data_IF_529249282597
#
_entry.id   IF_529249282597
#
_cell.length_a   1.000
_cell.length_b   1.000
_cell.length_c   1.000
_cell.angle_alpha   90.00
_cell.angle_beta   90.00
_cell.angle_gamma   90.00
#
_symmetry.space_group_name_H-M   'P 1'
#
loop_
_entity.id
_entity.type
_entity.pdbx_description
1 polymer ?
#
# COMPACT_ATOMS: atom_id res chain seq x y z
N UNK A 1 45.83 -48.17 16.69
CA UNK A 1 46.48 -46.70 17.54
C UNK A 1 46.66 -45.36 16.61
N UNK A 2 45.92 -44.50 16.44
CA UNK A 2 45.67 -43.23 15.62
C UNK A 2 46.17 -42.18 16.36
N UNK A 3 47.05 -41.40 15.67
CA UNK A 3 47.35 -40.30 16.50
C UNK A 3 46.30 -38.88 16.03
N UNK A 4 45.65 -38.54 17.44
CA UNK A 4 44.18 -37.61 17.79
C UNK A 4 44.68 -35.52 17.19
N UNK A 5 45.47 -35.64 16.78
CA UNK A 5 45.27 -34.39 15.70
C UNK A 5 44.81 -34.69 14.62
N UNK A 6 45.83 -35.97 13.32
CA UNK A 6 45.37 -36.05 12.12
C UNK A 6 44.47 -37.30 11.60
N UNK A 7 43.86 -37.95 13.04
CA UNK A 7 43.40 -39.01 12.61
C UNK A 7 43.93 -40.09 11.99
N UNK A 8 44.76 -40.00 11.24
CA UNK A 8 45.89 -41.27 10.83
C UNK A 8 46.51 -42.33 11.73
N UNK A 9 46.68 -43.74 11.40
CA UNK A 9 47.19 -45.08 11.80
C UNK A 9 48.43 -44.30 12.32
N UNK A 10 49.04 -44.59 13.14
CA UNK A 10 50.69 -44.28 13.47
C UNK A 10 51.72 -45.60 12.73
N UNK A 11 52.27 -45.35 11.74
CA UNK A 11 53.45 -46.18 11.29
C UNK A 11 54.89 -45.85 11.41
N UNK A 12 56.12 -46.70 11.17
CA UNK A 12 57.12 -47.09 11.45
C UNK A 12 58.09 -46.14 10.70
N UNK A 13 57.77 -45.42 9.35
CA UNK A 13 58.25 -45.17 8.44
C UNK A 13 58.54 -43.17 8.45
N UNK A 14 56.94 -43.08 8.25
CA UNK A 14 56.56 -41.58 8.03
C UNK A 14 55.66 -40.97 8.80
N UNK A 15 54.75 -41.87 9.68
CA UNK A 15 53.95 -41.42 10.70
C UNK A 15 54.37 -41.93 12.26
N UNK A 16 55.70 -41.34 12.20
CA UNK A 16 56.52 -42.31 13.40
C UNK A 16 55.73 -41.51 15.01
N UNK A 17 55.23 -42.19 16.43
CA UNK A 17 54.51 -41.85 17.72
C UNK A 17 55.58 -41.00 18.01
N UNK A 18 55.24 -39.87 18.32
CA UNK A 18 56.22 -39.23 18.95
C UNK A 18 55.98 -38.20 20.21
N UNK A 19 56.89 -39.17 21.59
CA UNK A 19 56.61 -39.04 22.73
C UNK A 19 57.39 -36.99 23.52
N UNK A 20 56.71 -36.26 23.59
CA UNK A 20 56.74 -35.11 23.85
C UNK A 20 57.23 -35.10 25.59
N UNK A 21 58.43 -34.09 25.66
CA UNK A 21 58.64 -34.04 27.24
C UNK A 21 57.04 -33.83 28.30
N UNK A 22 56.14 -33.59 27.68
CA UNK A 22 54.77 -33.33 28.77
C UNK A 22 54.16 -34.67 28.82
N UNK A 23 54.57 -35.86 28.09
CA UNK A 23 54.24 -37.30 28.15
C UNK A 23 53.15 -37.47 27.20
N UNK A 24 52.28 -36.81 26.51
CA UNK A 24 51.35 -36.96 25.19
C UNK A 24 52.01 -37.19 23.83
N UNK A 25 51.61 -38.08 23.04
CA UNK A 25 52.12 -38.68 21.91
C UNK A 25 51.59 -38.21 20.61
N UNK A 26 52.19 -37.67 19.63
CA UNK A 26 51.33 -37.34 17.99
C UNK A 26 52.02 -37.74 17.47
N UNK A 27 52.28 -38.17 15.98
CA UNK A 27 53.03 -38.65 14.26
C UNK A 27 53.68 -37.08 14.42
N UNK A 28 54.74 -37.57 13.97
CA UNK A 28 55.92 -36.78 13.43
C UNK A 28 55.34 -35.48 12.63
N UNK A 29 54.96 -36.07 11.86
CA UNK A 29 54.07 -35.10 11.05
C UNK A 29 53.41 -34.04 11.67
N UNK A 30 52.72 -34.78 12.30
CA UNK A 30 51.57 -33.57 13.40
C UNK A 30 52.51 -32.77 13.65
N UNK A 31 53.88 -32.72 14.92
CA UNK A 31 54.63 -31.82 15.10
C UNK A 31 55.48 -31.42 14.49
N UNK A 32 55.95 -31.53 13.01
CA UNK A 32 56.13 -30.59 12.14
C UNK A 32 55.49 -29.53 11.45
N UNK A 33 54.35 -29.34 11.90
CA UNK A 33 53.20 -28.55 11.09
C UNK A 33 53.54 -27.32 11.66
N UNK A 34 53.82 -25.99 10.75
CA UNK A 34 53.92 -25.43 11.48
C UNK A 34 52.79 -24.09 12.48
N UNK A 35 51.55 -24.27 12.05
CA UNK A 35 50.36 -24.05 13.14
C UNK A 35 50.13 -24.86 14.21
N UNK A 36 50.60 -25.71 14.66
CA UNK A 36 51.15 -25.55 16.13
C UNK A 36 52.31 -25.41 17.07
N UNK A 37 53.39 -24.83 15.55
CA UNK A 37 55.03 -24.09 16.43
C UNK A 37 55.35 -25.07 17.37
N UNK A 38 56.24 -24.69 18.41
CA UNK A 38 56.84 -25.43 19.57
C UNK A 38 56.25 -25.88 20.29
N UNK A 39 54.70 -25.70 20.52
CA UNK A 39 53.44 -26.36 21.98
C UNK A 39 52.88 -27.80 21.08
N UNK A 40 52.87 -28.64 22.23
CA UNK A 40 51.71 -29.80 22.69
C UNK A 40 50.78 -29.34 22.28
N UNK A 41 50.17 -29.86 21.19
CA UNK A 41 48.64 -29.66 20.53
C UNK A 41 47.74 -30.11 21.92
N UNK A 42 47.93 -30.84 22.59
CA UNK A 42 46.51 -31.29 23.83
C UNK A 42 47.19 -30.12 25.24
N UNK A 43 47.88 -29.85 25.23
CA UNK A 43 48.42 -29.29 27.22
C UNK A 43 48.92 -27.82 26.65
N UNK A 44 49.46 -27.27 25.42
CA UNK A 44 50.14 -26.14 24.85
C UNK A 44 51.78 -25.79 25.81
N UNK A 45 52.12 -26.83 26.47
CA UNK A 45 53.31 -26.96 27.01
C UNK A 45 54.58 -26.90 26.18
N UNK A 46 55.30 -25.72 26.56
CA UNK A 46 56.36 -25.24 24.98
C UNK A 46 57.54 -26.47 25.07
N UNK A 47 57.82 -26.70 23.89
CA UNK A 47 59.14 -27.73 23.99
C UNK A 47 60.05 -27.14 23.34
N UNK A 48 61.79 -27.46 23.41
CA UNK A 48 62.48 -26.59 22.89
C UNK A 48 63.47 -27.26 22.04
N UNK A 49 63.45 -28.80 21.79
CA UNK A 49 63.96 -29.81 20.31
C UNK A 49 63.19 -29.63 19.90
N UNK A 50 63.69 -29.90 18.48
CA UNK A 50 63.22 -30.46 16.89
C UNK A 50 62.23 -31.53 17.48
N UNK A 51 61.38 -32.03 16.40
CA UNK A 51 60.20 -32.82 16.86
C UNK A 51 60.95 -34.16 16.06
N UNK A 52 62.21 -34.45 15.09
CA UNK A 52 62.64 -34.83 14.84
C UNK A 52 63.67 -35.80 16.16
N UNK A 53 63.68 -35.65 17.21
CA UNK A 53 64.67 -35.81 17.83
C UNK A 53 64.06 -36.56 19.36
N UNK A 54 62.77 -36.17 19.65
CA UNK A 54 61.57 -36.90 20.27
C UNK A 54 61.56 -38.02 20.32
N UNK A 55 61.67 -38.94 21.70
CA UNK A 55 61.31 -40.72 21.06
C UNK A 55 60.32 -40.92 20.83
N UNK A 56 60.35 -42.56 19.82
CA UNK A 56 59.29 -43.02 19.40
C UNK A 56 58.62 -43.28 20.40
N UNK A 57 56.78 -43.82 21.00
CA UNK A 57 56.18 -44.39 21.18
C UNK A 57 56.33 -46.04 20.96
N UNK A 58 57.44 -46.36 21.19
CA UNK A 58 57.54 -48.04 20.86
C UNK A 58 56.34 -49.04 21.33
N UNK A 59 55.27 -48.71 22.41
CA UNK A 59 54.54 -49.53 22.81
C UNK A 59 53.75 -49.36 21.52
N UNK A 60 53.05 -47.83 21.32
CA UNK A 60 51.99 -47.93 20.55
C UNK A 60 52.69 -48.77 19.02
N UNK A 61 53.97 -48.54 18.58
CA UNK A 61 54.47 -49.25 17.75
C UNK A 61 54.20 -51.19 17.67
N UNK A 62 54.61 -51.69 18.36
CA UNK A 62 54.17 -52.68 19.03
C UNK A 62 52.86 -53.25 18.73
N UNK A 63 52.00 -53.12 19.21
CA UNK A 63 50.29 -52.74 19.15
C UNK A 63 49.84 -52.89 17.58
N UNK A 64 50.55 -52.39 16.76
CA UNK A 64 50.20 -52.30 15.40
C UNK A 64 49.93 -53.81 14.50
N UNK A 65 49.36 -54.44 14.07
CA UNK A 65 49.54 -55.47 13.32
C UNK A 65 49.63 -54.94 12.10
N UNK A 66 50.81 -55.51 11.19
CA UNK A 66 51.66 -55.49 10.37
C UNK A 66 50.68 -54.88 8.74
N UNK A 67 49.63 -55.08 8.53
CA UNK A 67 48.90 -54.98 6.95
C UNK A 67 47.18 -54.11 7.39
N UNK A 68 47.20 -53.12 8.43
CA UNK A 68 46.19 -52.40 8.79
C UNK A 68 45.96 -51.56 7.40
N UNK A 69 46.33 -50.68 6.75
CA UNK A 69 46.53 -50.12 5.46
C UNK A 69 46.47 -50.18 4.41
N UNK A 70 45.27 -51.08 4.02
CA UNK A 70 44.28 -50.71 2.84
C UNK A 70 43.99 -49.74 2.65
N UNK A 71 43.92 -48.64 1.88
CA UNK A 71 43.20 -47.12 1.55
C UNK A 71 41.90 -47.45 1.04
N UNK A 72 41.22 -46.80 1.09
CA UNK A 72 39.70 -46.88 0.75
C UNK A 72 39.54 -45.99 -0.67
N UNK A 73 38.98 -46.43 -1.82
CA UNK A 73 38.51 -46.33 -3.32
C UNK A 73 37.71 -44.75 -3.31
N UNK A 74 37.89 -43.46 -3.74
CA UNK A 74 37.26 -42.29 -3.68
C UNK A 74 35.97 -42.91 -4.67
N UNK A 75 36.45 -43.88 -5.54
CA UNK A 75 35.15 -44.11 -6.77
C UNK A 75 34.27 -44.70 -6.30
N UNK A 76 34.63 -46.08 -5.77
CA UNK A 76 33.77 -47.56 -5.60
C UNK A 76 33.32 -47.07 -4.29
N UNK A 77 33.89 -46.00 -3.01
CA UNK A 77 33.57 -46.35 -1.99
C UNK A 77 33.55 -47.61 -0.91
N UNK A 78 34.28 -48.83 -1.55
CA UNK A 78 34.81 -50.31 -0.55
C UNK A 78 36.75 -49.78 -0.61
N UNK A 79 36.99 -50.78 0.12
CA UNK A 79 38.50 -50.82 0.28
C UNK A 79 39.18 -51.34 -1.10
N UNK A 80 40.80 -50.14 -1.33
CA UNK A 80 40.73 -50.15 -2.86
C UNK A 80 41.81 -51.37 -2.44
N UNK A 81 41.39 -51.86 -3.86
CA UNK A 81 42.31 -53.79 -4.02
C UNK A 81 42.47 -53.60 -5.32
N UNK A 82 43.83 -53.97 -6.11
CA UNK A 82 43.75 -54.07 -7.53
C UNK A 82 43.19 -53.74 -8.56
N UNK A 83 41.77 -54.38 -8.53
CA UNK A 83 40.52 -53.71 -9.39
C UNK A 83 40.08 -52.79 -9.35
N UNK A 84 41.38 -51.68 -8.12
CA UNK A 84 40.46 -50.03 -8.34
C UNK A 84 41.78 -49.76 -9.02
N UNK A 85 42.97 -49.74 -8.97
CA UNK A 85 44.01 -49.76 -9.21
C UNK A 85 44.45 -49.89 -10.96
N UNK A 86 43.76 -51.34 -11.18
CA UNK A 86 43.46 -51.53 -12.47
C UNK A 86 42.22 -50.04 -13.54
N UNK A 87 41.17 -49.90 -12.74
CA UNK A 87 40.23 -49.05 -13.09
C UNK A 87 41.10 -47.43 -13.26
N UNK A 88 41.95 -46.90 -12.69
CA UNK A 88 42.79 -45.85 -12.32
C UNK A 88 41.62 -45.23 -11.44
N UNK A 89 41.32 -45.90 -10.43
CA UNK A 89 40.95 -44.85 -9.17
C UNK A 89 41.81 -44.71 -8.75
N UNK A 90 41.29 -43.65 -7.44
CA UNK A 90 42.04 -43.15 -6.45
C UNK A 90 41.76 -43.71 -5.15
N UNK A 91 43.13 -44.09 -4.33
CA UNK A 91 43.42 -44.12 -3.18
C UNK A 91 42.88 -43.23 -2.26
N UNK A 92 41.83 -43.35 -1.64
CA UNK A 92 41.90 -42.02 -0.10
C UNK A 92 42.05 -42.56 1.26
N UNK A 93 42.07 -41.77 2.35
CA UNK A 93 42.22 -41.86 3.47
C UNK A 93 41.07 -42.43 4.10
N UNK A 94 40.99 -42.87 5.45
CA UNK A 94 40.07 -43.07 6.09
C UNK A 94 39.50 -41.61 6.78
N UNK A 95 40.13 -40.57 6.95
CA UNK A 95 39.65 -39.61 7.17
C UNK A 95 39.10 -38.52 6.14
N UNK A 96 39.73 -38.63 4.83
CA UNK A 96 39.01 -38.38 3.67
C UNK A 96 37.61 -39.13 3.26
N UNK A 97 37.23 -40.45 3.94
CA UNK A 97 36.40 -41.09 3.18
C UNK A 97 35.05 -40.46 4.68
N UNK A 98 35.67 -40.50 5.71
CA UNK A 98 34.53 -40.26 6.53
C UNK A 98 33.94 -38.30 6.51
N UNK A 99 35.27 -37.42 6.00
CA UNK A 99 34.37 -36.21 5.78
C UNK A 99 33.34 -36.12 4.32
N UNK A 100 33.92 -36.76 3.58
CA UNK A 100 32.96 -37.32 1.98
C UNK A 100 31.58 -38.01 2.14
N UNK A 101 31.06 -38.52 3.78
CA UNK A 101 30.52 -39.10 3.88
C UNK A 101 29.66 -37.89 4.97
N UNK A 102 29.95 -37.28 5.62
CA UNK A 102 29.48 -36.52 6.59
C UNK A 102 28.87 -35.17 5.54
N UNK A 103 29.74 -35.13 4.68
CA UNK A 103 29.11 -33.87 3.50
C UNK A 103 28.07 -34.05 2.72
N UNK A 104 28.34 -35.60 2.16
CA UNK A 104 26.64 -36.24 1.95
C UNK A 104 25.58 -36.17 2.31
N UNK A 105 25.88 -36.24 3.50
CA UNK A 105 24.82 -36.74 5.18
C UNK A 105 24.03 -35.04 4.99
N UNK A 106 24.85 -34.01 5.15
CA UNK A 106 24.41 -32.55 5.37
C UNK A 106 24.12 -32.25 3.58
N UNK A 107 24.51 -33.10 3.10
CA UNK A 107 23.88 -32.41 1.19
C UNK A 107 22.80 -33.02 1.30
N UNK A 108 22.86 -34.47 1.24
CA UNK A 108 21.48 -34.87 1.81
C UNK A 108 19.85 -34.05 2.70
N UNK A 109 20.40 -33.70 3.60
CA UNK A 109 19.44 -32.66 4.54
C UNK A 109 19.10 -31.75 3.96
N UNK A 110 20.38 -30.79 3.20
CA UNK A 110 19.91 -29.68 2.69
C UNK A 110 19.05 -29.67 1.48
N UNK A 111 18.64 -31.07 0.97
CA UNK A 111 18.44 -31.16 -0.21
C UNK A 111 16.54 -31.60 0.00
N UNK A 112 16.53 -32.37 1.08
CA UNK A 112 15.36 -33.07 2.34
C UNK A 112 14.35 -31.23 2.15
N UNK A 113 15.08 -30.66 2.97
CA UNK A 113 14.97 -29.51 3.15
C UNK A 113 14.27 -28.72 2.09
N UNK A 114 15.24 -28.43 1.14
CA UNK A 114 14.21 -27.53 -0.27
C UNK A 114 13.43 -28.39 -0.56
N UNK A 115 13.24 -29.46 -0.27
CA UNK A 115 12.05 -30.49 -0.91
C UNK A 115 10.59 -30.21 0.23
N UNK A 116 11.22 -30.02 1.34
CA UNK A 116 9.79 -29.97 2.00
C UNK A 116 8.94 -28.40 1.81
N UNK A 117 10.53 -27.10 1.80
CA UNK A 117 10.23 -25.94 1.72
C UNK A 117 9.29 -25.76 0.04
N UNK A 118 10.09 -26.26 -0.88
CA UNK A 118 8.89 -26.53 -2.22
C UNK A 118 7.65 -26.71 -1.63
N UNK A 119 7.42 -28.01 -1.17
CA UNK A 119 5.87 -28.40 -1.26
C UNK A 119 5.08 -27.60 0.15
N UNK A 120 6.11 -26.69 1.15
CA UNK A 120 5.10 -25.73 1.88
C UNK A 120 4.61 -24.15 1.13
N UNK A 121 5.29 -24.41 -0.18
CA UNK A 121 4.80 -23.14 -1.12
C UNK A 121 4.27 -23.79 -1.75
N UNK A 122 3.82 -24.71 -2.33
CA UNK A 122 2.92 -25.50 -3.16
C UNK A 122 1.75 -25.55 -2.53
N UNK A 123 1.83 -25.85 -1.14
CA UNK A 123 0.57 -25.43 -0.77
C UNK A 123 -0.22 -24.28 -0.52
N UNK A 124 0.75 -23.68 0.24
CA UNK A 124 0.51 -21.93 0.60
C UNK A 124 0.51 -21.13 -0.88
N UNK A 125 0.52 -21.68 -2.23
CA UNK A 125 -0.17 -21.04 -3.38
C UNK A 125 -1.79 -22.04 -3.56
N UNK A 126 -1.60 -22.92 -3.72
CA UNK A 126 -3.26 -23.82 -3.23
C UNK A 126 -4.18 -22.55 -2.49
N UNK A 127 -3.54 -22.63 -1.48
CA UNK A 127 -4.32 -22.01 0.21
C UNK A 127 -5.33 -20.66 -0.35
N UNK A 128 -3.84 -19.77 -1.29
CA UNK A 128 -4.35 -18.87 -1.73
C UNK A 128 -5.54 -18.86 -2.66
N UNK A 129 -4.96 -19.53 -4.24
CA UNK A 129 -5.89 -20.03 -4.82
C UNK A 129 -7.44 -20.57 -4.51
N UNK A 130 -7.46 -20.88 -3.01
CA UNK A 130 -9.02 -21.00 -2.93
C UNK A 130 -9.59 -19.76 -2.35
N UNK A 131 -8.43 -19.01 -1.15
CA UNK A 131 -9.33 -17.71 -1.10
C UNK A 131 -9.82 -16.96 -1.95
N UNK A 132 -8.82 -16.61 -2.62
CA UNK A 132 -9.68 -16.10 -4.05
C UNK A 132 -10.78 -16.22 -4.95
N UNK A 133 -11.00 -17.76 -4.93
CA UNK A 133 -12.36 -17.94 -5.03
C UNK A 133 -13.21 -17.89 -4.19
N UNK A 134 -13.16 -18.19 -2.51
CA UNK A 134 -14.21 -17.56 -1.49
C UNK A 134 -14.19 -15.72 -1.86
N UNK A 135 -13.46 -15.51 -2.31
CA UNK A 135 -13.71 -13.92 -1.96
C UNK A 135 -14.49 -13.72 -3.54
N UNK A 136 -14.46 -14.17 -4.69
CA UNK A 136 -15.46 -13.81 -5.65
C UNK A 136 -16.55 -14.52 -5.58
N UNK A 137 -16.59 -15.40 -4.73
CA UNK A 137 -18.41 -15.58 -4.11
C UNK A 137 -18.72 -15.27 -3.15
N UNK A 138 -17.91 -14.27 -2.34
CA UNK A 138 -18.32 -13.55 -1.89
C UNK A 138 -18.81 -12.63 -2.24
N UNK A 139 -18.16 -11.76 -3.20
CA UNK A 139 -18.51 -10.66 -4.03
C UNK A 139 -19.51 -11.03 -4.60
N UNK A 140 -20.04 -11.86 -5.16
CA UNK A 140 -21.00 -12.46 -5.73
C UNK A 140 -22.29 -11.96 -4.95
N UNK A 141 -22.17 -12.26 -3.87
CA UNK A 141 -23.21 -12.67 -2.97
C UNK A 141 -23.76 -11.24 -2.41
N UNK A 142 -22.14 -10.49 -2.16
CA UNK A 142 -22.53 -9.20 -1.80
C UNK A 142 -23.26 -8.04 -2.98
N UNK A 143 -22.95 -8.33 -4.40
CA UNK A 143 -23.59 -7.43 -5.53
C UNK A 143 -25.17 -8.31 -5.21
N UNK A 144 -25.61 -9.59 -5.55
CA UNK A 144 -26.91 -9.73 -4.82
C UNK A 144 -27.45 -9.46 -3.78
N UNK A 145 -27.56 -8.98 -2.51
CA UNK A 145 -27.76 -8.42 -1.34
C UNK A 145 -27.86 -6.77 -1.85
N UNK A 146 -26.97 -6.10 -2.76
CA UNK A 146 -26.75 -5.19 -2.87
C UNK A 146 -28.23 -4.96 -3.88
N UNK A 147 -28.30 -5.88 -4.92
CA UNK A 147 -29.29 -6.04 -6.15
C UNK A 147 -31.37 -5.56 -5.02
N UNK A 148 -31.01 -6.64 -4.21
CA UNK A 148 -31.94 -6.64 -3.18
C UNK A 148 -32.37 -5.77 -2.44
N UNK A 149 -31.31 -4.75 -1.68
CA UNK A 149 -31.39 -3.68 -1.52
C UNK A 149 -31.95 -2.19 -2.13
N UNK A 150 -31.64 -2.38 -2.98
CA UNK A 150 -32.04 -1.74 -4.41
C UNK A 150 -33.50 -2.10 -4.82
N UNK A 151 -33.55 -2.89 -4.89
CA UNK A 151 -35.33 -3.41 -5.64
C UNK A 151 -36.01 -2.87 -3.93
N UNK A 152 -35.90 -3.16 -3.11
CA UNK A 152 -36.57 -2.75 -1.28
C UNK A 152 -36.74 -1.11 -2.08
N UNK A 153 -35.67 -0.14 -2.24
CA UNK A 153 -35.71 1.03 -2.05
C UNK A 153 -36.27 1.67 -3.23
N UNK A 154 -36.39 0.30 -3.95
CA UNK A 154 -37.19 1.02 -5.56
C UNK A 154 -39.16 0.74 -4.92
N UNK A 155 -38.93 -0.29 -4.51
CA UNK A 155 -40.73 -0.53 -3.66
C UNK A 155 -40.96 0.94 -2.45
N UNK A 156 -40.04 0.92 -2.28
CA UNK A 156 -40.48 2.02 -0.83
C UNK A 156 -40.81 2.80 -1.62
N UNK A 157 -39.92 3.82 -2.72
CA UNK A 157 -39.96 5.10 -3.33
C UNK A 157 -41.70 4.69 -4.04
N UNK A 158 -41.95 3.94 -4.89
CA UNK A 158 -42.98 3.67 -5.38
C UNK A 158 -44.07 3.91 -4.61
N UNK A 159 -44.27 3.39 -3.15
CA UNK A 159 -44.81 3.34 -1.98
C UNK A 159 -44.82 4.98 -1.21
N UNK A 160 -43.83 5.44 -1.55
CA UNK A 160 -44.17 6.83 -1.23
C UNK A 160 -44.69 7.84 -1.80
N UNK A 161 -44.46 7.41 -3.62
CA UNK A 161 -44.98 8.24 -4.67
C UNK A 161 -46.33 7.47 -4.87
N UNK A 162 -46.99 7.08 -4.49
CA UNK A 162 -48.69 6.46 -4.25
C UNK A 162 -49.03 7.24 -2.82
N UNK A 163 -48.09 7.32 -1.79
CA UNK A 163 -49.03 7.88 -0.80
C UNK A 163 -49.14 9.53 -0.91
N UNK A 164 -48.11 9.89 -1.91
CA UNK A 164 -48.26 11.87 -2.03
C UNK A 164 -49.33 11.35 -2.85
N UNK A 165 -49.21 10.62 -4.19
CA UNK A 165 -50.65 10.67 -5.11
C UNK A 165 -51.86 10.70 -3.97
N UNK A 166 -52.30 10.16 -3.45
CA UNK A 166 -53.45 10.09 -2.41
C UNK A 166 -53.04 11.13 -1.59
N UNK A 167 -52.55 11.62 -0.68
CA UNK A 167 -52.43 12.86 -0.34
C UNK A 167 -52.69 14.10 -1.59
N UNK A 168 -52.26 14.20 -2.20
CA UNK A 168 -53.07 15.13 -3.59
C UNK A 168 -54.44 14.71 -3.71
N UNK A 169 -54.54 13.99 -3.80
CA UNK A 169 -56.05 13.34 -4.31
C UNK A 169 -56.93 13.85 -3.43
N UNK A 170 -56.09 13.08 -1.90
CA UNK A 170 -57.35 14.16 -0.71
C UNK A 170 -57.19 15.67 -0.47
N UNK A 171 -56.05 16.54 -1.00
CA UNK A 171 -56.33 17.59 -1.23
C UNK A 171 -57.04 18.50 -1.89
N UNK A 172 -57.07 17.46 -3.18
CA UNK A 172 -57.71 17.62 -4.23
C UNK A 172 -59.41 17.92 -4.06
N UNK A 173 -60.05 17.53 -2.90
CA UNK A 173 -61.08 17.45 -2.52
C UNK A 173 -61.36 18.65 -1.91
N UNK A 174 -60.04 19.39 -1.31
CA UNK A 174 -60.28 20.76 -0.89
C UNK A 174 -60.18 21.44 -2.71
N UNK A 175 -60.81 23.02 -2.86
CA UNK A 175 -60.96 23.31 -4.04
C UNK A 175 -59.44 24.20 -4.19
N UNK A 176 -58.28 23.68 -4.42
CA UNK A 176 -57.12 24.90 -4.48
C UNK A 176 -56.55 25.46 -6.02
N UNK A 177 -56.51 26.74 -5.93
CA UNK A 177 -56.37 27.43 -7.30
C UNK A 177 -55.51 27.15 -8.01
N UNK A 178 -55.18 27.56 -9.08
CA UNK A 178 -54.33 27.41 -10.36
C UNK A 178 -53.02 27.97 -9.76
N UNK A 179 -51.66 27.54 -10.35
CA UNK A 179 -50.38 28.13 -9.19
C UNK A 179 -50.08 29.52 -9.33
N UNK A 180 -49.29 29.67 -8.25
CA UNK A 180 -49.13 31.60 -8.58
C UNK A 180 -47.79 31.66 -9.37
N UNK A 181 -47.89 32.95 -9.88
CA UNK A 181 -46.66 33.18 -10.66
C UNK A 181 -45.78 33.20 -9.77
N UNK A 182 -44.49 32.90 -10.71
CA UNK A 182 -43.02 32.48 -10.14
C UNK A 182 -42.35 33.86 -10.05
N UNK A 183 -42.31 34.24 -8.86
CA UNK A 183 -41.55 35.42 -8.76
C UNK A 183 -40.13 35.02 -8.71
N UNK A 184 -39.66 35.94 -9.02
CA UNK A 184 -37.74 35.54 -9.39
C UNK A 184 -37.37 36.78 -8.75
N UNK A 185 -36.17 37.16 -7.69
CA UNK A 185 -35.58 38.30 -7.39
C UNK A 185 -33.93 38.19 -7.31
N UNK A 186 -33.52 38.64 -7.90
CA UNK A 186 -32.05 38.74 -7.64
C UNK A 186 -32.26 40.19 -6.79
N UNK A 187 -31.14 39.94 -5.70
CA UNK A 187 -31.13 40.73 -4.60
C UNK A 187 -30.01 41.47 -4.94
N UNK A 188 -28.46 41.66 -5.77
CA UNK A 188 -28.40 42.83 -6.25
C UNK A 188 -29.28 44.31 -7.05
N UNK A 189 -30.18 43.72 -7.96
CA UNK A 189 -30.66 44.77 -8.27
C UNK A 189 -32.11 45.77 -7.65
N UNK A 190 -31.97 44.82 -6.40
CA UNK A 190 -32.74 45.99 -5.21
C UNK A 190 -32.22 46.65 -4.75
N UNK A 191 -32.96 47.90 -4.14
CA UNK A 191 -32.74 49.53 -3.19
C UNK A 191 -32.38 48.64 -2.00
N UNK A 192 -32.06 49.77 -1.81
CA UNK A 192 -31.48 49.70 0.18
C UNK A 192 -32.47 49.56 0.91
N UNK A 193 -33.71 50.09 0.63
CA UNK A 193 -35.01 49.99 0.26
C UNK A 193 -35.94 48.88 0.84
N UNK A 194 -35.45 48.13 -0.80
CA UNK A 194 -36.27 47.02 -0.86
C UNK A 194 -35.56 45.69 -0.36
N UNK A 195 -33.99 46.01 -0.13
CA UNK A 195 -33.62 44.68 0.62
C UNK A 195 -33.59 44.93 2.33
N UNK A 196 -34.34 46.05 2.77
CA UNK A 196 -34.91 45.88 4.31
C UNK A 196 -36.05 45.26 4.33
N UNK A 197 -37.34 45.50 3.19
CA UNK A 197 -38.66 44.84 2.69
C UNK A 197 -38.65 43.87 2.98
N UNK A 198 -37.82 43.16 2.03
CA UNK A 198 -37.18 41.76 2.06
C UNK A 198 -37.65 41.10 3.83
N UNK A 199 -36.83 41.83 4.66
CA UNK A 199 -36.85 41.46 5.74
C UNK A 199 -38.27 40.99 6.53
N UNK A 200 -39.27 41.98 6.13
CA UNK A 200 -40.13 42.18 7.10
C UNK A 200 -41.49 41.92 6.00
N UNK A 201 -41.37 41.52 5.04
CA UNK A 201 -42.79 41.03 3.87
C UNK A 201 -43.20 39.80 3.48
N UNK A 202 -44.18 39.54 3.35
CA UNK A 202 -44.49 38.25 3.27
C UNK A 202 -43.58 37.49 1.62
N UNK A 203 -43.06 38.17 0.79
CA UNK A 203 -42.55 37.93 -0.80
C UNK A 203 -41.57 36.77 -0.83
N UNK A 204 -40.74 36.82 -0.06
CA UNK A 204 -40.15 35.84 0.10
C UNK A 204 -41.02 33.75 0.19
N UNK A 205 -42.07 34.22 0.43
CA UNK A 205 -43.23 32.94 0.60
C UNK A 205 -43.35 32.74 -0.63
N UNK A 206 -43.47 33.20 -1.94
CA UNK A 206 -43.62 33.10 -3.54
C UNK A 206 -42.36 33.09 -4.08
N UNK A 207 -41.24 33.48 -3.79
CA UNK A 207 -40.02 33.35 -4.52
C UNK A 207 -39.55 31.60 -5.04
N UNK A 208 -39.58 31.27 -6.30
CA UNK A 208 -38.92 30.50 -6.59
C UNK A 208 -37.21 30.70 -6.85
N UNK A 209 -36.57 31.32 -7.61
CA UNK A 209 -35.46 31.93 -7.67
C UNK A 209 -34.90 33.18 -6.90
N UNK A 210 -34.03 32.84 -5.75
CA UNK A 210 -33.09 33.62 -4.99
C UNK A 210 -31.97 33.80 -5.65
N UNK A 211 -31.39 34.94 -6.54
CA UNK A 211 -30.25 35.29 -6.59
C UNK A 211 -29.36 36.25 -5.86
N UNK A 212 -28.27 36.27 -5.62
CA UNK A 212 -27.38 37.59 -5.17
C UNK A 212 -27.15 38.27 -3.39
N UNK A 213 -27.72 36.84 -2.80
CA UNK A 213 -27.93 36.68 -1.61
C UNK A 213 -26.63 37.22 -1.02
N UNK A 214 -26.39 38.48 -0.76
CA UNK A 214 -24.76 38.64 0.49
C UNK A 214 -24.81 37.74 1.69
N UNK A 215 -24.23 37.13 1.55
CA UNK A 215 -24.22 36.30 3.56
C UNK A 215 -22.80 36.99 4.21
N UNK A 216 -22.00 38.16 4.11
CA UNK A 216 -21.64 38.45 5.52
C UNK A 216 -21.88 39.33 6.69
N UNK A 217 -23.11 39.27 6.39
CA UNK A 217 -24.05 39.24 7.42
C UNK A 217 -24.76 38.25 8.07
N UNK A 218 -24.39 37.37 8.56
CA UNK A 218 -25.18 36.16 8.88
C UNK A 218 -26.31 36.08 9.84
N UNK A 219 -26.41 36.87 11.01
CA UNK A 219 -27.59 37.99 10.90
C UNK A 219 -28.94 37.88 9.75
N UNK A 220 -28.66 38.52 9.18
CA UNK A 220 -29.60 38.93 8.30
C UNK A 220 -29.69 38.04 6.70
N UNK A 221 -28.74 37.09 6.59
CA UNK A 221 -28.78 36.32 5.39
C UNK A 221 -29.65 34.94 5.75
N UNK A 222 -29.08 34.72 7.21
CA UNK A 222 -30.67 33.64 8.13
C UNK A 222 -31.73 34.36 8.08
N UNK A 223 -31.98 35.46 7.86
CA UNK A 223 -33.47 35.93 8.32
C UNK A 223 -33.82 35.76 6.96
N UNK A 224 -33.54 35.89 5.68
CA UNK A 224 -33.88 35.79 4.71
C UNK A 224 -34.12 34.58 4.32
N UNK A 225 -33.21 33.44 4.45
CA UNK A 225 -33.16 32.11 4.46
C UNK A 225 -34.34 31.42 5.04
N UNK A 226 -34.41 31.66 6.58
CA UNK A 226 -35.24 31.37 7.35
C UNK A 226 -37.08 31.59 7.10
N UNK A 227 -37.38 32.94 6.41
CA UNK A 227 -38.28 33.25 5.13
C UNK A 227 -38.71 32.54 4.02
N UNK A 228 -37.56 31.89 3.48
CA UNK A 228 -37.76 31.87 1.92
C UNK A 228 -38.75 30.21 1.84
N UNK A 229 -39.01 30.23 1.00
CA UNK A 229 -39.97 29.33 0.04
C UNK A 229 -39.11 27.92 0.70
N UNK A 230 -39.42 26.55 0.95
CA UNK A 230 -38.97 25.29 1.05
C UNK A 230 -38.84 24.86 -0.16
N UNK A 231 -39.33 25.35 -1.67
CA UNK A 231 -39.81 25.18 -3.06
C UNK A 231 -38.80 25.95 -4.04
N UNK A 232 -38.13 26.70 -3.17
CA UNK A 232 -37.08 27.19 -4.04
C UNK A 232 -36.05 26.68 -4.53
N UNK A 233 -36.27 27.07 -6.10
CA UNK A 233 -35.57 26.05 -7.40
C UNK A 233 -34.30 26.44 -7.72
N UNK A 234 -34.12 27.85 -7.74
CA UNK A 234 -32.69 28.29 -8.03
C UNK A 234 -32.10 29.14 -6.89
N UNK A 235 -31.00 29.04 -6.11
CA UNK A 235 -30.63 29.53 -5.10
C UNK A 235 -28.86 30.27 -5.14
N UNK A 236 -28.66 31.56 -5.58
CA UNK A 236 -27.45 32.08 -5.12
C UNK A 236 -26.88 32.88 -4.09
N UNK A 237 -26.24 32.84 -3.23
CA UNK A 237 -25.07 33.07 -2.25
C UNK A 237 -23.89 33.97 -2.11
N UNK A 238 -23.56 34.85 -1.80
CA UNK A 238 -22.56 35.78 -1.98
C UNK A 238 -21.88 35.46 -0.53
N UNK A 239 -20.51 35.67 -0.45
CA UNK A 239 -19.71 35.08 0.63
C UNK A 239 -20.22 34.24 2.01
N UNK A 240 -21.00 33.01 1.12
CA UNK A 240 -21.63 32.21 1.97
C UNK A 240 -20.60 31.62 3.23
N UNK A 241 -21.20 31.34 4.52
CA UNK A 241 -20.50 30.97 5.34
C UNK A 241 -21.33 29.39 6.06
N UNK A 242 -20.42 28.85 7.36
CA UNK A 242 -21.19 27.44 7.77
C UNK A 242 -22.44 27.35 8.05
N UNK A 243 -23.42 28.43 9.05
CA UNK A 243 -24.62 28.52 9.23
C UNK A 243 -25.27 28.07 7.71
N UNK A 244 -25.21 29.26 7.02
CA UNK A 244 -25.93 28.88 5.80
C UNK A 244 -25.67 27.92 4.80
N UNK A 245 -24.42 26.98 4.43
CA UNK A 245 -24.78 25.88 4.05
C UNK A 245 -25.57 24.81 4.52
N UNK A 246 -25.21 24.91 6.06
CA UNK A 246 -26.14 24.12 6.49
C UNK A 246 -27.68 23.56 6.79
N UNK A 247 -28.07 25.52 6.15
CA UNK A 247 -29.33 25.64 5.82
C UNK A 247 -29.81 24.68 4.93
N UNK A 248 -29.15 25.40 3.69
CA UNK A 248 -29.48 24.53 2.22
C UNK A 248 -29.46 23.35 2.24
N UNK A 249 -28.23 22.70 2.98
CA UNK A 249 -28.56 20.79 3.01
C UNK A 249 -29.57 20.78 3.39
N UNK A 250 -30.60 21.34 3.67
CA UNK A 250 -32.11 20.84 4.09
C UNK A 250 -33.05 21.17 2.99
N UNK A 251 -32.60 22.04 2.01
CA UNK A 251 -33.82 22.46 0.32
C UNK A 251 -33.53 21.63 -0.27
N UNK A 252 -34.94 20.30 -0.18
CA UNK A 252 -35.67 19.54 -1.06
C UNK A 252 -35.77 19.56 -2.61
N UNK A 253 -36.20 20.84 -2.42
CA UNK A 253 -36.56 21.36 -3.80
C UNK A 253 -35.82 22.12 -4.83
N UNK A 254 -34.37 22.50 -4.50
CA UNK A 254 -33.46 22.82 -4.78
C UNK A 254 -33.15 22.84 -6.29
N UNK A 255 -32.56 23.06 -7.40
CA UNK A 255 -32.12 22.31 -8.44
C UNK A 255 -30.88 23.23 -9.05
N UNK A 256 -31.34 24.25 -9.06
CA UNK A 256 -29.83 25.42 -9.32
C UNK A 256 -29.03 25.90 -7.55
N UNK A 257 -28.02 25.51 -7.50
CA UNK A 257 -26.99 26.46 -6.50
C UNK A 257 -25.84 27.01 -6.91
N UNK A 258 -25.69 28.60 -6.35
CA UNK A 258 -24.63 29.22 -7.07
C UNK A 258 -23.99 29.64 -5.90
N UNK A 259 -22.54 29.35 -5.60
CA UNK A 259 -21.78 29.91 -4.39
C UNK A 259 -20.51 30.58 -4.58
N UNK A 260 -20.83 31.63 -4.10
CA UNK A 260 -19.08 32.41 -3.83
C UNK A 260 -18.92 31.98 -2.39
N UNK A 261 -17.72 30.92 -2.11
CA UNK A 261 -17.07 30.94 -0.72
C UNK A 261 -15.51 31.43 -0.76
N UNK A 262 -15.67 32.88 -1.67
CA UNK A 262 -14.20 33.37 -1.56
C UNK A 262 -13.89 33.96 0.09
N UNK A 263 -14.96 34.15 1.12
CA UNK A 263 -14.59 34.54 1.97
C UNK A 263 -14.15 33.25 3.34
N UNK A 264 -14.43 32.57 2.68
CA UNK A 264 -14.06 31.01 3.82
C UNK A 264 -12.35 31.15 3.48
N UNK A 265 -11.68 31.31 2.20
CA UNK A 265 -10.77 31.08 1.70
C UNK A 265 -9.50 31.59 3.26
N UNK A 266 -9.91 32.89 3.03
CA UNK A 266 -8.46 33.78 4.03
C UNK A 266 -8.51 33.13 5.69
N UNK A 267 -9.39 32.11 6.21
CA UNK A 267 -9.02 31.17 7.09
C UNK A 267 -8.59 30.28 7.94
N UNK A 268 -8.92 29.06 7.11
CA UNK A 268 -8.40 27.64 7.50
C UNK A 268 -8.04 26.66 6.44
N UNK A 269 -7.30 26.21 6.92
CA UNK A 269 -7.36 24.70 5.88
C UNK A 269 -7.99 23.31 5.96
N UNK A 270 -8.86 23.46 7.21
CA UNK A 270 -9.56 22.44 7.59
C UNK A 270 -11.13 22.97 7.98
N UNK A 271 -11.65 23.45 6.86
CA UNK A 271 -13.44 23.79 6.78
C UNK A 271 -13.84 22.65 6.08
N UNK A 272 -14.53 21.65 6.77
CA UNK A 272 -15.69 20.66 5.91
C UNK A 272 -17.25 21.66 5.39
N UNK A 273 -17.17 21.05 3.85
CA UNK A 273 -18.45 22.15 3.48
C UNK A 273 -19.24 20.79 4.31
N UNK A 274 -20.52 21.30 4.33
CA UNK A 274 -21.62 20.32 5.10
C UNK A 274 -22.03 19.39 3.06
N UNK A 275 -22.86 18.61 3.31
CA UNK A 275 -23.68 17.58 2.52
C UNK A 275 -24.50 18.43 1.43
N UNK A 276 -24.34 18.66 0.16
CA UNK A 276 -25.07 19.45 -0.58
C UNK A 276 -26.58 18.54 -0.75
N UNK A 277 -27.64 18.97 -1.41
CA UNK A 277 -28.57 19.05 -1.43
C UNK A 277 -29.17 17.85 -2.84
N UNK A 278 -28.88 16.50 -2.39
CA UNK A 278 -28.78 15.16 -3.36
C UNK A 278 -30.09 15.34 -4.99
N UNK A 279 -31.11 16.52 -4.69
CA UNK A 279 -31.59 16.24 -6.20
C UNK A 279 -31.12 17.54 -6.49
N UNK A 280 -30.10 17.98 -6.53
CA UNK A 280 -29.03 19.50 -7.12
C UNK A 280 -28.67 18.81 -8.91
N UNK A 281 -29.09 19.59 -10.13
CA UNK A 281 -28.66 19.40 -11.44
C UNK A 281 -27.93 20.24 -12.07
N UNK A 282 -28.06 21.68 -11.12
CA UNK A 282 -26.79 22.49 -11.30
C UNK A 282 -26.19 23.46 -10.17
N UNK A 283 -24.49 23.01 -10.24
CA UNK A 283 -23.54 23.70 -9.28
C UNK A 283 -22.74 24.77 -9.87
N UNK A 284 -22.58 26.05 -9.32
CA UNK A 284 -21.75 27.00 -9.57
C UNK A 284 -20.90 27.40 -8.34
N UNK A 285 -19.69 27.10 -8.35
CA UNK A 285 -18.62 27.80 -6.95
C UNK A 285 -17.70 28.70 -7.15
N UNK A 286 -17.96 29.55 -6.73
CA UNK A 286 -16.75 30.69 -7.14
C UNK A 286 -16.13 30.73 -5.77
N UNK A 287 -14.72 30.31 -5.73
CA UNK A 287 -13.78 30.39 -4.65
C UNK A 287 -13.65 28.89 -4.28
N UNK A 288 -12.27 27.93 -3.91
CA UNK A 288 -12.11 26.64 -3.65
C UNK A 288 -11.84 26.61 -2.21
N UNK A 289 -12.85 24.95 -1.82
CA UNK A 289 -11.99 24.27 -0.88
C UNK A 289 -11.51 22.89 -1.24
N UNK A 290 -10.50 22.47 -0.94
CA UNK A 290 -10.82 20.78 -1.11
C UNK A 290 -11.42 19.95 -0.46
N UNK A 291 -12.40 19.80 0.24
CA UNK A 291 -12.90 19.36 1.04
C UNK A 291 -14.81 19.14 -0.24
N UNK A 292 -14.72 20.35 -0.98
CA UNK A 292 -15.92 20.14 -2.09
C UNK A 292 -15.73 18.58 -3.04
N UNK A 293 -14.50 18.29 -3.32
CA UNK A 293 -14.51 16.69 -4.15
C UNK A 293 -14.77 15.42 -3.28
N UNK A 294 -15.42 15.61 -1.59
CA UNK A 294 -15.88 14.66 -1.38
C UNK A 294 -17.39 14.88 -1.33
N UNK A 295 -18.23 16.11 -1.58
CA UNK A 295 -19.33 16.00 -1.53
C UNK A 295 -20.32 15.60 -2.70
N UNK A 296 -18.79 16.04 -4.28
CA UNK A 296 -19.67 16.03 -5.49
C UNK A 296 -19.96 14.48 -5.89
N UNK A 297 -19.40 13.48 -5.50
CA UNK A 297 -19.14 11.61 -5.86
C UNK A 297 -20.99 11.38 -4.97
N UNK A 298 -21.66 12.29 -3.79
CA UNK A 298 -22.77 12.43 -3.43
C UNK A 298 -23.55 13.05 -4.10
N UNK A 299 -23.92 13.19 -5.25
CA UNK A 299 -24.77 14.35 -5.73
C UNK A 299 -24.96 13.39 -7.28
N UNK A 300 -26.11 12.81 -7.28
CA UNK A 300 -26.47 11.88 -8.44
C UNK A 300 -27.27 12.00 -9.78
N UNK A 301 -28.04 13.71 -9.17
CA UNK A 301 -28.29 14.22 -10.47
C UNK A 301 -27.71 15.42 -10.92
N UNK A 302 -26.01 15.46 -10.65
CA UNK A 302 -25.59 16.74 -10.84
C UNK A 302 -24.99 16.57 -12.28
N UNK A 303 -25.76 17.32 -13.35
CA UNK A 303 -25.59 17.44 -14.67
C UNK A 303 -24.22 18.02 -15.02
N UNK A 304 -24.68 19.84 -14.25
CA UNK A 304 -23.60 20.95 -14.92
C UNK A 304 -22.54 21.58 -13.33
N UNK A 305 -21.61 21.62 -13.99
CA UNK A 305 -20.68 21.57 -12.64
C UNK A 305 -19.72 23.21 -13.01
N UNK A 306 -19.74 23.91 -12.61
CA UNK A 306 -18.78 25.07 -12.94
C UNK A 306 -18.13 25.84 -11.46
N UNK A 307 -16.59 25.69 -11.74
CA UNK A 307 -15.31 25.89 -10.48
C UNK A 307 -14.80 26.98 -11.57
N UNK A 308 -14.82 28.30 -10.30
CA UNK A 308 -14.73 29.20 -10.88
C UNK A 308 -12.96 29.52 -9.38
N UNK A 309 -11.92 30.21 -9.69
CA UNK A 309 -11.30 30.54 -8.60
C UNK A 309 -10.10 31.16 -9.26
N UNK A 310 -9.42 31.96 -8.27
CA UNK A 310 -7.76 32.80 -8.40
C UNK A 310 -6.85 31.97 -8.44
N UNK A 311 -6.90 30.95 -7.87
CA UNK A 311 -5.67 29.87 -7.61
C UNK A 311 -5.66 28.79 -7.77
N UNK A 312 -5.10 28.36 -9.34
CA UNK A 312 -4.82 26.48 -9.19
C UNK A 312 -3.28 26.42 -9.79
N UNK A 313 -3.02 25.60 -8.35
CA UNK A 313 -1.38 24.87 -8.49
C UNK A 313 -1.82 23.43 -9.56
N UNK A 314 -3.11 22.87 -8.97
CA UNK A 314 -2.87 21.29 -9.04
C UNK A 314 -4.25 21.15 -9.09
N UNK A 315 -5.00 20.41 -9.43
CA UNK A 315 -6.50 19.69 -9.25
C UNK A 315 -5.91 18.40 -9.86
N UNK A 316 -6.40 17.49 -8.98
CA UNK A 316 -6.38 15.65 -9.05
C UNK A 316 -7.56 15.17 -9.23
N UNK A 317 -8.92 15.88 -10.36
CA UNK A 317 -9.71 14.65 -10.88
C UNK A 317 -9.87 13.30 -10.79
N UNK A 318 -9.19 12.47 -9.91
CA UNK A 318 -9.36 11.19 -9.86
C UNK A 318 -11.05 10.95 -8.93
N UNK A 319 -11.89 9.96 -10.00
CA UNK A 319 -13.04 9.55 -9.72
C UNK A 319 -14.34 10.36 -10.13
N UNK A 320 -14.10 11.56 -9.48
CA UNK A 320 -15.20 12.64 -9.94
C UNK A 320 -15.85 12.13 -11.01
N UNK A 321 -15.58 12.91 -12.20
CA UNK A 321 -16.01 12.91 -13.49
C UNK A 321 -16.91 11.75 -14.00
N UNK A 322 -16.20 9.93 -13.25
CA UNK A 322 -16.51 9.37 -13.37
C UNK A 322 -17.95 8.36 -12.98
N UNK A 323 -18.19 9.24 -11.45
CA UNK A 323 -19.53 8.55 -10.78
C UNK A 323 -20.55 9.64 -10.64
N UNK A 324 -21.10 10.61 -11.49
CA UNK A 324 -21.66 11.55 -11.47
C UNK A 324 -22.61 11.66 -12.65
N UNK A 325 -22.71 11.30 -13.54
CA UNK A 325 -23.07 11.67 -15.00
C UNK A 325 -22.94 13.25 -15.10
N UNK A 326 -21.76 13.51 -15.30
CA UNK A 326 -21.86 15.37 -15.93
C UNK A 326 -22.09 15.44 -17.33
N UNK A 327 -22.71 16.46 -17.34
CA UNK A 327 -23.02 16.37 -19.40
C UNK A 327 -21.78 17.75 -19.15
N UNK A 328 -21.48 18.63 -18.65
CA UNK A 328 -20.86 19.74 -18.49
C UNK A 328 -20.05 19.98 -17.34
N UNK A 329 -18.76 20.53 -17.92
CA UNK A 329 -17.77 20.60 -16.77
C UNK A 329 -16.82 22.38 -16.54
N UNK A 330 -16.93 22.99 -16.25
CA UNK A 330 -16.38 23.97 -16.83
C UNK A 330 -15.12 24.78 -15.81
N UNK A 331 -14.28 24.65 -16.07
CA UNK A 331 -12.97 25.31 -15.32
C UNK A 331 -12.23 26.67 -15.46
N UNK A 332 -13.02 27.74 -14.89
CA UNK A 332 -12.53 29.06 -15.06
C UNK A 332 -11.55 29.70 -13.80
N UNK A 333 -10.43 30.09 -14.35
CA UNK A 333 -9.33 30.15 -13.74
C UNK A 333 -8.97 31.76 -14.38
N UNK A 334 -8.57 32.94 -13.68
CA UNK A 334 -8.56 34.30 -13.82
C UNK A 334 -7.13 34.03 -14.30
N UNK A 335 -6.05 33.46 -14.12
CA UNK A 335 -4.62 33.05 -14.95
C UNK A 335 -4.37 32.10 -15.39
N UNK A 336 -3.71 31.90 -16.73
CA UNK A 336 -3.46 30.95 -17.41
C UNK A 336 -2.51 29.87 -16.60
N UNK A 337 -3.30 28.53 -17.45
CA UNK A 337 -3.07 27.15 -16.72
C UNK A 337 -1.98 26.50 -16.92
N UNK A 338 -1.00 25.95 -15.71
CA UNK A 338 -0.32 24.35 -16.04
C UNK A 338 -1.19 23.29 -15.99
N UNK A 339 -2.34 22.62 -16.97
CA UNK A 339 -2.54 21.69 -16.83
C UNK A 339 -1.51 20.46 -17.29
N UNK A 340 -1.99 19.70 -16.33
CA UNK A 340 -1.47 17.94 -16.58
C UNK A 340 -2.58 16.74 -16.64
N UNK A 341 -2.87 16.38 -18.08
CA UNK A 341 -3.83 15.32 -18.05
C UNK A 341 -2.94 14.33 -17.42
N UNK A 342 -3.40 13.32 -16.72
CA UNK A 342 -3.42 11.96 -16.06
C UNK A 342 -4.33 11.31 -16.93
N UNK A 343 -4.11 10.93 -18.19
CA UNK A 343 -4.57 9.84 -18.95
C UNK A 343 -4.34 8.40 -18.07
N UNK A 344 -4.54 8.10 -17.36
CA UNK A 344 -4.28 6.30 -16.57
C UNK A 344 -5.28 5.69 -17.29
N UNK A 345 -4.45 5.12 -18.51
CA UNK A 345 -4.59 4.14 -19.29
C UNK A 345 -5.53 2.89 -17.91
N UNK A 346 -6.43 2.36 -18.90
CA UNK A 346 -7.25 1.39 -17.96
C UNK A 346 -6.22 0.06 -18.23
N UNK A 347 -6.29 -0.54 -16.70
CA UNK A 347 -5.32 -1.93 -16.44
C UNK A 347 -5.25 -2.92 -16.94
N UNK A 348 -4.26 -2.94 -18.48
CA UNK A 348 -4.18 -4.29 -18.81
C UNK A 348 -3.81 -5.65 -17.96
N UNK A 349 -4.06 -6.40 -18.09
CA UNK A 349 -3.51 -7.29 -17.69
C UNK A 349 -2.20 -7.92 -18.14
N UNK A 350 -1.35 -8.12 -17.52
CA UNK A 350 -0.18 -8.41 -18.25
C UNK A 350 0.09 -10.03 -17.19
N UNK A 351 0.43 -11.09 -17.37
CA UNK A 351 1.00 -12.42 -16.90
C UNK A 351 2.31 -11.51 -16.29
N UNK A 352 2.74 -12.17 -15.05
CA UNK A 352 3.75 -12.04 -14.84
C UNK A 352 5.17 -13.21 -14.26
N UNK A 353 6.26 -12.78 -14.16
CA UNK A 353 7.23 -13.97 -13.72
C UNK A 353 8.90 -12.80 -13.14
N UNK A 354 8.92 -13.00 -11.75
CA UNK A 354 9.99 -13.76 -11.25
C UNK A 354 11.54 -13.74 -11.86
N UNK A 355 12.61 -12.82 -11.15
CA UNK A 355 12.89 -13.02 -9.36
C UNK A 355 13.75 -12.00 -9.41
N UNK A 356 14.67 -11.44 -8.25
CA UNK A 356 15.13 -12.32 -7.21
C UNK A 356 15.80 -11.27 -5.63
N UNK A 357 15.44 -11.74 -4.81
CA UNK A 357 16.11 -11.82 -3.53
C UNK A 357 17.07 -10.59 -3.62
N UNK A 358 17.23 -10.23 -2.00
CA UNK A 358 18.25 -9.29 -1.12
C UNK A 358 17.61 -8.51 -0.38
N UNK A 359 17.31 -9.45 0.93
CA UNK A 359 17.51 -8.08 2.38
C UNK A 359 19.36 -8.12 3.01
N UNK A 360 19.38 -7.38 3.90
CA UNK A 360 18.65 -6.64 4.98
C UNK A 360 19.34 -5.28 5.60
N UNK A 361 18.65 -4.57 6.36
CA UNK A 361 19.08 -2.64 6.68
C UNK A 361 19.72 -3.05 7.90
N UNK A 362 19.91 -2.02 8.45
CA UNK A 362 18.99 -0.63 8.68
C UNK A 362 19.41 0.73 9.04
N UNK A 363 18.42 1.23 9.76
CA UNK A 363 18.80 2.79 10.00
C UNK A 363 18.35 3.80 9.48
N UNK A 364 17.49 4.87 9.59
CA UNK A 364 17.35 5.59 9.65
C UNK A 364 17.80 7.32 9.12
N UNK A 365 17.27 8.51 8.86
CA UNK A 365 17.30 9.55 8.80
C UNK A 365 17.56 10.21 7.66
N UNK A 366 16.23 11.50 7.39
CA UNK A 366 16.30 12.65 6.88
C UNK A 366 16.56 12.47 5.07
N UNK A 367 15.51 12.87 4.16
CA UNK A 367 15.64 13.09 2.87
C UNK A 367 16.42 14.66 3.00
N UNK A 368 16.84 14.89 1.84
CA UNK A 368 17.29 16.25 1.72
C UNK A 368 16.65 16.42 0.09
N UNK A 369 16.83 17.28 -0.60
CA UNK A 369 16.18 17.63 -2.02
C UNK A 369 17.11 18.13 -2.64
N UNK A 370 17.37 17.29 -3.97
CA UNK A 370 18.05 17.90 -5.13
C UNK A 370 17.79 18.66 -5.12
N UNK A 371 18.52 20.32 -5.16
CA UNK A 371 18.29 21.41 -6.00
C UNK A 371 17.91 21.44 -7.74
N UNK A 372 17.25 22.24 -8.08
CA UNK A 372 17.00 22.17 -9.59
C UNK A 372 18.19 22.62 -10.57
N UNK A 373 18.18 22.44 -11.59
CA UNK A 373 18.84 23.02 -12.93
C UNK A 373 18.91 24.43 -12.94
N UNK A 374 20.19 24.88 -12.98
CA UNK A 374 20.24 26.41 -13.56
C UNK A 374 20.75 26.41 -14.93
N UNK A 375 20.42 27.07 -16.43
CA UNK A 375 21.46 27.02 -17.18
C UNK A 375 20.73 27.85 -18.03
N UNK A 376 21.37 29.40 -18.71
CA UNK A 376 20.88 30.32 -19.39
C UNK A 376 20.62 31.64 -18.39
N UNK A 377 20.36 32.96 -18.25
CA UNK A 377 22.24 33.47 -18.85
C UNK A 377 21.21 34.85 -19.79
N UNK A 378 21.88 36.02 -19.06
CA UNK A 378 21.66 36.90 -20.14
C UNK A 378 23.10 37.90 -19.03
N UNK A 379 23.45 38.62 -20.48
CA UNK A 379 24.78 39.36 -19.74
C UNK A 379 24.07 40.78 -19.37
N UNK A 380 24.60 42.17 -19.10
CA UNK A 380 26.41 42.30 -19.00
C UNK A 380 27.27 42.10 -17.82
#
# INVERSE_FOLDING_TARGET
>A
MECSVCFDVYDVDGRRPKVLPCGHTFCLPCLQNPNFGNECPQDRKAFRDNPMNFPDNFALLAEMPARADEPWCETCGLRFRGACADAAHRPCSVRQRRVQQEQRQADQQVLQDLQQGLQTLQQGLQDLQQGLQDLQLGHLDLQLGLQDVQREMQDMRQTQDQLLRKVEDLQLTGTAAPPPPSLEIDVWELSPSEKNDLLVGDRLARVRKLTGLHCYNVERSMAVLMKLNPHVEELGLIGAQLPQLRFVEGMTSLRKLDLDVSSLIEHAESYEIPDLPLQLEELEVEGFSRNLFYCLPKLPKLRRLVLTTPNWDTVVLTGVAWQCGLQYLNFTQQRAPYFRWCALTPPRRRTGSASSVGAPGPFLRRGTCPPSCMGAGFSP
#
